data_IF_033916197310
#
_entry.id   IF_033916197310
#
_cell.length_a   1.000
_cell.length_b   1.000
_cell.length_c   1.000
_cell.angle_alpha   90.00
_cell.angle_beta   90.00
_cell.angle_gamma   90.00
#
_symmetry.space_group_name_H-M   'P 1'
#
loop_
_entity.id
_entity.type
_entity.pdbx_description
1 polymer ?
#
# COMPACT_ATOMS: atom_id res chain seq x y z
N UNK A 1 2.65 15.52 6.44
CA UNK A 1 2.91 14.50 7.50
C UNK A 1 3.70 13.34 6.92
N UNK A 2 4.69 12.72 7.34
CA UNK A 2 5.49 11.79 6.39
C UNK A 2 5.16 10.69 8.13
N UNK A 3 4.23 9.75 8.22
CA UNK A 3 4.42 8.75 9.16
C UNK A 3 5.41 8.01 9.39
N UNK A 4 6.23 8.39 10.72
CA UNK A 4 7.25 7.75 10.92
C UNK A 4 6.87 5.84 11.04
N UNK A 5 8.42 5.56 10.16
CA UNK A 5 8.21 3.80 10.15
C UNK A 5 7.74 3.73 8.97
N UNK A 6 6.90 4.19 8.17
CA UNK A 6 6.33 4.17 6.86
C UNK A 6 7.43 4.75 5.74
N UNK A 7 7.48 3.51 4.67
CA UNK A 7 8.52 3.70 3.29
C UNK A 7 6.85 3.85 2.53
N UNK A 8 7.41 4.47 1.23
CA UNK A 8 6.84 4.02 -0.26
C UNK A 8 8.09 4.43 -0.94
N UNK A 9 7.93 3.33 -1.88
CA UNK A 9 8.37 3.36 -2.78
C UNK A 9 7.98 3.32 -4.58
N UNK A 10 7.85 4.12 -5.06
CA UNK A 10 7.01 4.20 -6.33
C UNK A 10 8.46 3.98 -7.56
N UNK A 11 8.62 2.71 -7.91
CA UNK A 11 9.76 2.61 -9.95
C UNK A 11 9.03 3.17 -10.70
N UNK A 12 9.70 4.35 -11.24
CA UNK A 12 9.11 5.17 -12.27
C UNK A 12 9.25 4.00 -13.50
N UNK A 13 8.05 3.70 -14.35
CA UNK A 13 8.21 2.78 -15.46
C UNK A 13 6.67 3.33 -16.20
N UNK A 14 5.94 2.76 -16.96
CA UNK A 14 4.82 2.27 -17.70
C UNK A 14 4.32 0.95 -17.05
N UNK A 15 5.09 0.76 -15.92
CA UNK A 15 4.40 -0.36 -15.17
C UNK A 15 5.15 -0.38 -14.01
N UNK A 16 4.74 0.74 -13.15
CA UNK A 16 5.94 1.20 -12.32
C UNK A 16 5.33 0.24 -11.06
N UNK A 17 5.74 -0.68 -10.33
CA UNK A 17 5.10 -1.35 -9.04
C UNK A 17 5.35 -0.54 -7.69
N UNK A 18 4.88 0.36 -7.06
CA UNK A 18 4.53 1.13 -6.00
C UNK A 18 4.77 -0.08 -4.79
N UNK A 19 5.73 0.43 -3.69
CA UNK A 19 5.86 -1.04 -3.05
C UNK A 19 5.71 0.06 -1.27
N UNK A 20 5.20 -0.32 -0.46
CA UNK A 20 4.71 0.53 0.91
C UNK A 20 5.42 -0.75 1.82
N UNK A 21 6.41 0.09 3.08
CA UNK A 21 6.49 -0.68 3.95
C UNK A 21 6.52 -0.38 5.11
N UNK A 22 6.54 -1.26 6.21
CA UNK A 22 6.18 -0.05 7.85
C UNK A 22 7.27 -1.34 8.71
N UNK A 23 7.91 -0.19 9.32
CA UNK A 23 9.19 -0.76 9.95
C UNK A 23 9.95 -2.06 9.59
N UNK A 24 10.47 -2.52 8.21
CA UNK A 24 10.65 -3.03 7.32
C UNK A 24 9.73 -4.41 6.97
N UNK A 25 8.53 -4.68 7.61
CA UNK A 25 7.80 -5.13 6.42
C UNK A 25 6.80 -5.06 5.38
N UNK A 26 6.04 -5.56 4.99
CA UNK A 26 6.26 -5.68 3.72
C UNK A 26 5.25 -6.62 2.61
N UNK A 27 4.53 -6.56 1.70
CA UNK A 27 3.38 -7.47 1.27
C UNK A 27 2.66 -8.29 2.25
N UNK A 28 2.28 -9.27 1.70
CA UNK A 28 1.80 -10.38 2.61
C UNK A 28 1.70 -10.37 4.42
N UNK A 29 3.15 -9.55 4.61
CA UNK A 29 3.76 -9.28 6.49
C UNK A 29 2.73 -7.77 7.14
N UNK A 30 1.97 -6.99 6.00
CA UNK A 30 1.11 -6.25 6.42
C UNK A 30 0.10 -6.53 5.92
N UNK A 31 -1.03 -5.65 7.00
CA UNK A 31 -2.54 -6.03 6.32
C UNK A 31 -2.96 -4.87 5.92
N UNK A 32 -3.32 -5.11 4.42
CA UNK A 32 -4.06 -3.93 4.07
C UNK A 32 -5.67 -4.07 3.51
N UNK A 33 -6.53 -2.98 4.29
CA UNK A 33 -7.72 -3.42 4.07
C UNK A 33 -8.51 -1.20 3.54
N UNK A 34 -9.43 -2.02 2.80
CA UNK A 34 -10.03 -1.02 1.76
C UNK A 34 -11.80 -1.59 2.89
N UNK A 35 -12.10 -0.30 2.97
CA UNK A 35 -14.00 -0.54 2.98
C UNK A 35 -13.77 -1.87 4.27
N UNK A 36 -12.53 -2.08 5.26
CA UNK A 36 -12.30 -3.16 6.37
C UNK A 36 -12.37 -4.16 5.86
N UNK A 37 -12.49 -4.35 4.25
CA UNK A 37 -11.83 -5.42 3.77
C UNK A 37 -10.30 -6.19 3.08
N UNK A 38 -10.08 -7.22 3.53
CA UNK A 38 -8.63 -7.35 3.51
C UNK A 38 -8.42 -7.52 2.10
N UNK A 39 -7.34 -7.37 1.52
CA UNK A 39 -7.25 -7.25 0.15
C UNK A 39 -5.73 -7.86 -0.14
N UNK A 40 -5.15 -8.55 0.90
CA UNK A 40 -3.66 -9.40 0.48
C UNK A 40 -4.25 -10.59 0.77
N UNK A 41 -5.18 -11.30 0.02
CA UNK A 41 -5.77 -12.84 -0.28
C UNK A 41 -5.21 -13.02 -1.02
N UNK A 42 -4.87 -12.56 -2.44
CA UNK A 42 -4.75 -13.28 -3.50
C UNK A 42 -3.78 -12.69 -4.29
N UNK A 43 -2.68 -11.42 -4.21
CA UNK A 43 -1.98 -11.11 -4.28
C UNK A 43 -0.21 -10.71 -3.55
N UNK A 44 0.89 -11.51 -3.53
CA UNK A 44 1.62 -11.08 -2.78
C UNK A 44 2.10 -9.59 -2.92
N UNK A 45 1.73 -8.95 -3.70
CA UNK A 45 1.57 -7.20 -3.82
C UNK A 45 0.05 -6.75 -4.36
N UNK A 46 0.08 -5.72 -3.38
CA UNK A 46 -0.76 -4.58 -4.12
C UNK A 46 -0.38 -3.47 -4.49
N UNK A 47 -0.24 -3.30 -5.61
CA UNK A 47 0.25 -1.84 -6.16
C UNK A 47 -0.51 -0.33 -5.99
N UNK A 48 0.12 0.30 -5.43
CA UNK A 48 -1.10 1.22 -5.25
C UNK A 48 -1.43 1.94 -6.50
N UNK A 49 -0.89 1.43 -7.58
CA UNK A 49 -1.49 2.25 -9.20
C UNK A 49 -2.92 1.26 -8.73
N UNK A 50 -3.33 0.56 -8.24
CA UNK A 50 -4.27 -0.33 -8.40
C UNK A 50 -6.04 0.61 -7.68
N UNK A 51 -5.32 1.24 -6.36
CA UNK A 51 -6.11 2.19 -5.89
C UNK A 51 -6.48 3.34 -6.34
N UNK A 52 -7.39 3.99 -7.20
CA UNK A 52 -7.35 5.19 -7.59
C UNK A 52 -7.74 6.12 -6.73
N UNK A 53 -6.53 7.35 -6.96
CA UNK A 53 -6.77 8.87 -5.61
C UNK A 53 -8.52 8.95 -4.91
N UNK A 54 -8.91 8.63 -6.33
CA UNK A 54 -10.40 9.79 -5.87
C UNK A 54 -11.25 8.47 -5.16
N UNK A 55 -10.84 7.61 -5.20
CA UNK A 55 -11.84 6.87 -3.77
C UNK A 55 -11.09 6.53 -2.68
N UNK A 56 -10.16 7.64 -2.22
CA UNK A 56 -9.50 7.57 -1.05
C UNK A 56 -10.13 8.62 0.15
N UNK A 57 -11.15 8.36 0.86
CA UNK A 57 -11.30 9.41 1.69
C UNK A 57 -10.78 9.89 2.86
N UNK A 58 -9.95 8.66 3.08
CA UNK A 58 -9.05 8.59 3.92
C UNK A 58 -7.94 7.46 4.64
N UNK A 59 -6.61 8.07 4.64
CA UNK A 59 -5.67 6.91 5.25
C UNK A 59 -5.35 7.06 6.70
N UNK A 60 -5.77 5.43 7.22
CA UNK A 60 -5.01 5.30 8.63
C UNK A 60 -4.02 4.06 8.87
N UNK A 61 -2.96 4.64 9.91
CA UNK A 61 -1.93 3.53 9.73
C UNK A 61 -2.12 3.39 11.55
N UNK A 62 -1.96 1.86 11.63
CA UNK A 62 -1.78 1.80 13.03
C UNK A 62 -0.77 0.74 13.37
#
# INVERSE_FOLDING_TARGET
>A
SKTVGMTIRVSGGVVSASRVSVRGLEGKRIGFFIDEVPMNDQSDFIDLNDIPVDMIERIEIY
#
